data_IF_593137442981
#
_entry.id   IF_593137442981
#
_cell.length_a   1.000
_cell.length_b   1.000
_cell.length_c   1.000
_cell.angle_alpha   90.00
_cell.angle_beta   90.00
_cell.angle_gamma   90.00
#
_symmetry.space_group_name_H-M   'P 1'
#
loop_
_entity.id
_entity.type
_entity.pdbx_description
1 polymer ?
#
# COMPACT_ATOMS: atom_id res chain seq x y z
N UNK A 1 31.74 55.23 -34.84
CA UNK A 1 31.75 54.23 -33.88
C UNK A 1 30.60 53.77 -33.17
N UNK A 2 29.72 52.41 -33.55
CA UNK A 2 28.85 51.92 -32.93
C UNK A 2 29.03 50.75 -32.13
N UNK A 3 28.92 50.75 -31.08
CA UNK A 3 29.19 49.51 -30.03
C UNK A 3 27.79 49.00 -30.13
N UNK A 4 27.79 47.47 -30.47
CA UNK A 4 26.75 46.26 -30.00
C UNK A 4 26.82 45.70 -28.60
N UNK A 5 25.87 45.77 -27.73
CA UNK A 5 25.61 45.01 -26.44
C UNK A 5 24.78 43.27 -26.70
N UNK A 6 25.40 43.00 -27.02
CA UNK A 6 24.93 41.34 -27.34
C UNK A 6 24.72 40.87 -25.74
N UNK A 7 23.33 40.89 -26.00
CA UNK A 7 22.44 40.10 -24.49
C UNK A 7 22.57 38.77 -24.54
N UNK A 8 23.10 37.77 -23.77
CA UNK A 8 22.79 36.60 -23.82
C UNK A 8 21.67 36.26 -22.89
N UNK A 9 20.64 35.44 -23.58
CA UNK A 9 19.19 34.87 -23.03
C UNK A 9 20.03 33.78 -22.48
N UNK A 10 20.15 34.02 -21.14
CA UNK A 10 20.18 32.51 -20.18
C UNK A 10 18.88 31.52 -20.42
N UNK A 11 18.62 30.80 -20.74
CA UNK A 11 17.86 29.63 -21.19
C UNK A 11 18.03 28.35 -19.74
N UNK A 12 17.11 28.69 -18.61
CA UNK A 12 16.99 27.86 -17.47
C UNK A 12 16.48 26.75 -17.69
N UNK A 13 17.31 25.31 -17.85
CA UNK A 13 16.14 24.36 -18.45
C UNK A 13 15.64 23.77 -16.68
N UNK A 14 14.38 23.65 -16.33
CA UNK A 14 13.57 23.07 -15.17
C UNK A 14 13.75 21.92 -15.33
N UNK A 15 14.63 21.26 -15.28
CA UNK A 15 14.80 19.50 -14.64
C UNK A 15 14.26 18.93 -13.43
N UNK A 16 12.83 19.67 -13.32
CA UNK A 16 11.85 18.95 -11.87
C UNK A 16 10.72 18.57 -12.14
N UNK A 17 10.19 17.89 -13.37
CA UNK A 17 8.80 17.28 -13.81
C UNK A 17 8.71 16.01 -14.04
N UNK A 18 9.78 15.46 -14.46
CA UNK A 18 9.94 14.00 -14.74
C UNK A 18 9.44 12.70 -14.05
N UNK A 19 9.78 12.66 -12.65
CA UNK A 19 9.79 11.81 -11.50
C UNK A 19 8.47 11.79 -10.82
N UNK A 20 7.96 12.88 -10.87
CA UNK A 20 6.44 12.85 -9.95
C UNK A 20 5.71 11.94 -11.44
N UNK A 21 5.63 11.96 -12.88
CA UNK A 21 4.71 11.38 -13.63
C UNK A 21 4.99 9.90 -13.89
N UNK A 22 6.19 9.73 -13.94
CA UNK A 22 6.44 7.94 -13.82
C UNK A 22 6.17 7.40 -13.02
N UNK A 23 6.15 8.06 -11.61
CA UNK A 23 5.02 7.55 -10.30
C UNK A 23 3.75 7.57 -10.57
N UNK A 24 2.92 8.19 -11.03
CA UNK A 24 1.82 8.39 -11.21
C UNK A 24 0.98 7.62 -12.56
N UNK A 25 2.15 7.44 -13.26
CA UNK A 25 1.71 6.15 -14.59
C UNK A 25 2.03 4.79 -13.83
N UNK A 26 3.20 4.34 -13.07
CA UNK A 26 3.27 3.47 -12.39
C UNK A 26 2.13 2.47 -11.15
N UNK A 27 1.57 3.88 -10.85
CA UNK A 27 0.07 3.54 -10.01
C UNK A 27 -0.93 3.50 -10.50
N UNK A 28 -1.06 3.85 -11.68
CA UNK A 28 -2.71 3.81 -12.63
C UNK A 28 -2.28 1.86 -13.86
N UNK A 29 -0.53 1.58 -13.03
CA UNK A 29 -0.67 0.67 -14.08
C UNK A 29 -1.31 -0.79 -13.58
N UNK A 30 -1.65 -0.95 -12.35
CA UNK A 30 -2.15 -1.64 -11.62
C UNK A 30 -3.45 -1.59 -12.08
N UNK A 31 -4.20 -0.87 -11.87
CA UNK A 31 -6.00 -0.65 -12.16
C UNK A 31 -6.53 -1.14 -13.15
N UNK A 32 -5.76 -1.33 -14.31
CA UNK A 32 -6.30 -2.18 -15.71
C UNK A 32 -6.21 -3.24 -15.61
N UNK A 33 -5.50 -4.04 -14.83
CA UNK A 33 -5.34 -5.88 -14.44
C UNK A 33 -6.70 -6.11 -14.17
N UNK A 34 -6.82 -5.10 -12.87
CA UNK A 34 -8.43 -5.76 -12.44
C UNK A 34 -9.80 -5.13 -12.95
N UNK A 35 -9.41 -4.05 -13.93
CA UNK A 35 -10.66 -4.13 -14.75
C UNK A 35 -10.93 -4.84 -15.94
N UNK A 36 -9.68 -5.38 -16.32
CA UNK A 36 -9.59 -6.51 -17.54
C UNK A 36 -10.34 -7.72 -17.50
N UNK A 37 -10.05 -8.23 -15.64
CA UNK A 37 -10.22 -9.31 -15.16
C UNK A 37 -9.84 -10.73 -16.02
N UNK A 38 -8.64 -11.02 -16.53
CA UNK A 38 -8.09 -12.06 -17.41
C UNK A 38 -6.66 -12.42 -16.40
N UNK A 39 -6.04 -11.49 -15.68
CA UNK A 39 -5.44 -12.11 -14.84
C UNK A 39 -5.12 -12.25 -13.73
N UNK A 40 -4.46 -12.89 -12.48
CA UNK A 40 -4.59 -12.91 -11.66
C UNK A 40 -4.42 -11.79 -10.41
N UNK A 41 -4.64 -11.26 -9.84
CA UNK A 41 -5.07 -10.19 -8.79
C UNK A 41 -5.72 -10.25 -7.93
N UNK A 42 -5.45 -9.37 -6.92
CA UNK A 42 -6.38 -8.85 -5.67
C UNK A 42 -6.82 -7.35 -5.75
N UNK A 43 -8.36 -7.16 -5.49
CA UNK A 43 -8.87 -6.22 -5.20
C UNK A 43 -8.69 -6.07 -3.57
N UNK A 44 -7.77 -5.08 -3.15
CA UNK A 44 -8.40 -4.30 -1.60
C UNK A 44 -8.79 -3.62 -1.87
N UNK A 45 -9.98 -3.58 -1.18
CA UNK A 45 -10.61 -2.58 -0.21
C UNK A 45 -10.32 -2.27 1.47
N UNK A 46 -9.67 -1.37 1.32
CA UNK A 46 -9.62 -1.15 2.18
C UNK A 46 -10.30 0.07 3.21
N UNK A 47 -10.53 -0.50 4.50
CA UNK A 47 -12.03 -0.16 5.19
C UNK A 47 -11.40 0.54 7.00
N UNK A 48 -11.76 1.71 7.03
CA UNK A 48 -11.68 2.09 8.52
C UNK A 48 -10.76 3.00 8.40
N UNK A 49 -10.22 3.77 7.21
CA UNK A 49 -9.52 5.16 7.24
C UNK A 49 -9.32 5.89 8.07
N UNK A 50 -8.77 5.88 9.05
CA UNK A 50 -9.12 7.01 9.96
C UNK A 50 -8.77 8.52 9.49
N UNK A 51 -8.49 8.88 8.64
CA UNK A 51 -7.79 10.36 7.96
C UNK A 51 -7.01 9.99 6.45
N UNK A 52 -7.47 11.43 5.50
CA UNK A 52 -7.19 10.99 4.23
C UNK A 52 -5.43 11.56 3.99
N UNK A 53 -5.00 12.01 5.38
CA UNK A 53 -3.87 12.39 5.35
C UNK A 53 -2.71 11.22 5.09
N UNK A 54 -1.34 11.46 4.42
CA UNK A 54 -0.21 10.98 4.50
C UNK A 54 -0.72 9.11 3.39
N UNK A 55 0.10 8.44 3.35
CA UNK A 55 0.12 7.38 2.56
C UNK A 55 -0.54 6.16 2.84
N UNK A 56 -1.77 5.42 1.64
CA UNK A 56 -1.77 3.82 2.11
C UNK A 56 -0.54 2.85 1.31
N UNK A 57 0.12 1.84 2.35
CA UNK A 57 0.58 1.14 1.15
C UNK A 57 0.00 -0.41 1.94
N UNK A 58 0.38 -1.49 0.45
CA UNK A 58 -0.56 -2.54 0.49
C UNK A 58 0.95 -3.35 -0.02
N UNK A 59 1.14 -4.49 0.46
CA UNK A 59 1.75 -5.83 0.14
C UNK A 59 1.48 -6.74 0.26
N UNK A 60 1.90 -7.33 -1.11
CA UNK A 60 1.40 -8.94 -1.25
C UNK A 60 2.62 -10.08 -0.78
N UNK A 61 2.29 -11.13 0.09
CA UNK A 61 3.26 -11.86 0.32
C UNK A 61 2.72 -13.39 -0.38
N UNK A 62 3.66 -14.24 -0.79
CA UNK A 62 3.28 -15.70 -1.83
C UNK A 62 4.52 -16.95 -1.01
N UNK A 63 4.63 -17.42 -1.68
CA UNK A 63 5.15 -18.63 -1.44
C UNK A 63 5.26 -19.63 0.27
N UNK A 64 6.16 -19.27 0.79
CA UNK A 64 6.63 -19.94 2.29
C UNK A 64 5.68 -18.94 3.07
N UNK A 65 4.65 -19.88 3.76
CA UNK A 65 3.93 -18.88 4.40
C UNK A 65 4.72 -18.68 5.76
N UNK A 66 5.54 -19.38 6.32
CA UNK A 66 6.08 -18.97 7.67
C UNK A 66 7.22 -17.81 7.20
N UNK A 67 7.29 -17.60 6.17
CA UNK A 67 7.97 -16.28 5.91
C UNK A 67 7.11 -14.60 5.35
N UNK A 68 5.78 -15.41 5.59
CA UNK A 68 4.93 -14.02 5.48
C UNK A 68 4.80 -12.94 6.59
N UNK A 69 4.83 -11.76 5.33
CA UNK A 69 5.14 -10.17 6.73
C UNK A 69 6.74 -9.99 7.25
N UNK A 70 8.14 -10.93 6.97
CA UNK A 70 9.17 -10.72 6.66
C UNK A 70 9.64 -9.55 6.30
N UNK A 71 10.68 -8.66 6.68
CA UNK A 71 11.26 -7.88 6.27
C UNK A 71 11.43 -8.14 4.52
N UNK A 72 10.97 -7.84 3.57
CA UNK A 72 11.77 -7.68 2.37
C UNK A 72 10.95 -8.94 1.65
N UNK A 73 10.04 -9.48 1.95
CA UNK A 73 9.62 -11.02 1.07
C UNK A 73 8.23 -11.00 0.79
N UNK A 74 8.06 -9.11 0.66
CA UNK A 74 6.77 -9.00 -0.27
C UNK A 74 7.28 -9.09 -1.61
N UNK A 75 6.42 -10.05 -2.45
CA UNK A 75 6.55 -10.20 -4.15
C UNK A 75 5.61 -8.98 -4.80
N UNK A 76 4.78 -8.17 -4.24
CA UNK A 76 4.43 -6.83 -4.79
C UNK A 76 3.76 -6.01 -3.54
N UNK A 77 4.45 -4.54 -4.11
CA UNK A 77 4.28 -3.60 -3.40
C UNK A 77 3.54 -2.19 -4.00
N UNK A 78 2.26 -1.67 -3.41
CA UNK A 78 1.74 -0.60 -3.68
C UNK A 78 1.63 0.79 -2.91
N UNK A 79 2.02 1.84 -3.15
CA UNK A 79 1.85 2.62 -2.23
C UNK A 79 1.00 3.70 -2.57
N UNK A 80 -0.19 4.49 -2.29
CA UNK A 80 -0.62 5.66 -2.82
C UNK A 80 -0.68 6.66 -1.77
N UNK A 81 -1.51 7.85 -2.40
CA UNK A 81 -1.81 8.76 -0.88
C UNK A 81 -3.57 8.33 -0.41
N UNK A 82 -3.32 8.44 0.52
CA UNK A 82 -4.83 7.73 1.43
C UNK A 82 -5.76 8.14 0.94
N UNK A 83 -6.03 9.42 0.32
CA UNK A 83 -7.46 9.86 -0.20
C UNK A 83 -7.86 9.21 -1.74
N UNK A 84 -6.66 8.06 -1.94
CA UNK A 84 -6.92 7.39 -3.28
C UNK A 84 -7.20 6.16 -3.08
N UNK A 85 -6.74 5.82 -1.81
CA UNK A 85 -6.66 4.23 -0.99
C UNK A 85 -8.02 3.25 -0.53
N UNK A 86 -9.20 3.84 -1.38
CA UNK A 86 -10.02 2.55 -0.88
C UNK A 86 -10.13 1.46 -1.62
N UNK A 87 -9.72 1.65 -2.85
CA UNK A 87 -9.45 -0.11 -3.64
C UNK A 87 -7.83 0.22 -4.19
N UNK A 88 -7.89 -0.54 -3.79
CA UNK A 88 -6.08 -1.18 -4.03
C UNK A 88 -5.99 -2.20 -5.24
N UNK A 89 -5.76 -2.40 -6.94
CA UNK A 89 -5.61 -3.15 -7.50
C UNK A 89 -4.11 -3.87 -7.37
N UNK A 90 -3.88 -5.54 -6.51
CA UNK A 90 -2.34 -5.65 -6.69
C UNK A 90 -2.40 -6.96 -7.67
N UNK A 91 -1.87 -6.56 -8.83
CA UNK A 91 -1.54 -7.87 -9.79
C UNK A 91 -0.68 -8.35 -9.39
N UNK A 92 -0.43 -9.89 -9.33
CA UNK A 92 -0.37 -11.28 -9.13
C UNK A 92 0.71 -11.92 -10.45
N UNK A 93 1.47 -12.51 -10.48
CA UNK A 93 2.47 -13.34 -11.18
C UNK A 93 1.57 -14.58 -11.87
N UNK A 94 0.79 -15.17 -10.65
CA UNK A 94 -0.22 -16.31 -10.99
C UNK A 94 -1.09 -16.58 -10.21
N UNK A 95 -1.73 -17.56 -10.41
CA UNK A 95 -2.86 -17.98 -8.78
C UNK A 95 -2.48 -18.50 -8.05
N UNK A 96 -2.40 -18.64 -6.86
CA UNK A 96 -2.18 -19.22 -5.62
C UNK A 96 -2.58 -18.50 -4.39
N UNK A 97 -1.69 -18.92 -3.29
CA UNK A 97 -1.95 -18.58 -1.63
C UNK A 97 -1.46 -17.54 -1.96
N UNK A 98 -1.75 -16.12 -1.28
CA UNK A 98 -1.27 -15.10 -0.68
C UNK A 98 -2.12 -14.76 0.37
N UNK A 99 -1.09 -13.17 1.46
CA UNK A 99 -1.22 -13.30 2.15
C UNK A 99 -1.33 -11.34 1.54
N UNK A 100 -2.33 -10.64 2.50
CA UNK A 100 -2.17 -9.02 1.96
C UNK A 100 -1.82 -8.61 3.95
N UNK A 101 -0.84 -7.39 3.40
CA UNK A 101 -0.83 -6.40 4.49
C UNK A 101 -0.80 -5.19 4.37
N UNK A 102 -1.58 -4.25 4.88
CA UNK A 102 -1.81 -2.95 4.54
C UNK A 102 -1.46 -1.95 5.77
N UNK A 103 -0.62 -1.34 5.53
CA UNK A 103 -0.26 0.13 6.60
C UNK A 103 -0.76 1.51 5.88
N UNK A 104 -1.35 2.51 6.78
CA UNK A 104 -1.93 3.56 6.79
C UNK A 104 -0.66 4.16 7.25
N UNK A 105 0.65 5.02 6.40
CA UNK A 105 1.05 6.13 7.31
C UNK A 105 0.54 7.15 7.53
N UNK A 106 0.33 7.78 8.63
CA UNK A 106 -1.26 8.35 8.37
C UNK A 106 0.06 10.00 9.36
N UNK A 107 1.38 9.99 9.37
CA UNK A 107 1.78 11.50 9.74
C UNK A 107 2.70 11.57 8.48
N UNK A 108 2.76 10.47 7.30
CA UNK A 108 3.84 10.84 6.48
C UNK A 108 5.25 10.52 6.36
N UNK A 109 6.09 10.16 7.23
CA UNK A 109 6.95 9.79 8.37
C UNK A 109 8.37 9.05 7.19
N UNK A 110 6.96 8.23 6.03
CA UNK A 110 7.99 6.84 5.74
C UNK A 110 8.25 5.68 6.73
N UNK A 111 7.78 5.40 8.71
CA UNK A 111 8.58 4.70 9.19
C UNK A 111 7.35 4.26 9.92
N UNK A 112 7.76 3.18 10.48
CA UNK A 112 6.58 2.75 10.96
C UNK A 112 6.27 3.37 12.62
N UNK A 113 4.92 3.78 13.23
CA UNK A 113 5.06 3.75 14.79
C UNK A 113 3.63 4.12 14.80
N UNK A 114 3.64 4.41 16.48
CA UNK A 114 2.31 4.14 16.74
C UNK A 114 0.85 5.11 16.43
N UNK A 115 1.06 6.26 15.67
CA UNK A 115 0.26 6.97 15.44
C UNK A 115 -0.34 6.23 13.79
N UNK A 116 0.24 5.38 13.25
CA UNK A 116 0.39 4.45 11.93
C UNK A 116 -0.85 3.49 12.32
N UNK A 117 -1.88 3.31 11.23
CA UNK A 117 -2.76 1.93 11.06
C UNK A 117 -2.40 1.09 10.60
N UNK A 118 -2.69 -0.25 11.38
CA UNK A 118 -2.56 -1.47 9.99
C UNK A 118 -3.31 -2.48 9.88
N UNK A 119 -3.54 -3.51 9.02
CA UNK A 119 -4.60 -4.25 8.75
C UNK A 119 -3.91 -5.61 8.02
N UNK A 120 -4.15 -6.61 8.13
CA UNK A 120 -4.21 -7.74 7.11
C UNK A 120 -5.25 -8.59 6.07
N UNK A 121 -5.02 -9.30 5.92
CA UNK A 121 -5.97 -10.31 4.96
C UNK A 121 -6.51 -11.14 5.84
N UNK A 122 -8.01 -11.46 6.13
CA UNK A 122 -8.24 -12.38 6.94
C UNK A 122 -8.94 -11.32 8.23
N UNK A 123 -8.40 -10.19 8.42
CA UNK A 123 -8.93 -9.34 9.85
C UNK A 123 -7.88 -10.36 11.29
N UNK A 124 -7.38 -10.44 11.06
CA UNK A 124 -6.62 -11.04 12.71
C UNK A 124 -6.69 -10.31 13.92
N UNK A 125 -7.05 -10.66 14.52
CA UNK A 125 -7.00 -9.72 16.29
C UNK A 125 -5.71 -9.24 16.66
N UNK A 126 -5.37 -8.61 16.68
CA UNK A 126 -3.96 -7.87 17.59
C UNK A 126 -4.04 -7.59 18.73
N UNK A 127 -3.15 -7.66 19.78
CA UNK A 127 -2.86 -6.57 20.97
C UNK A 127 -2.02 -6.06 20.19
N UNK A 128 -2.42 -4.41 21.34
CA UNK A 128 -1.01 -3.38 21.35
C UNK A 128 0.85 -4.60 21.65
N UNK A 129 0.43 -5.29 22.48
CA UNK A 129 1.48 -5.98 22.85
C UNK A 129 2.09 -6.77 21.45
N UNK A 130 1.60 -7.41 20.94
CA UNK A 130 1.83 -8.14 19.61
C UNK A 130 2.92 -7.83 18.67
N UNK A 131 2.13 -5.88 18.24
CA UNK A 131 2.99 -5.19 17.77
C UNK A 131 4.28 -4.69 18.06
N UNK A 132 4.61 -4.48 19.56
CA UNK A 132 5.76 -4.05 19.92
C UNK A 132 6.78 -5.42 20.37
N UNK A 133 6.07 -6.67 20.23
CA UNK A 133 6.94 -7.88 19.82
C UNK A 133 7.28 -8.40 18.58
N UNK A 134 6.40 -7.85 17.27
CA UNK A 134 6.45 -8.04 16.21
C UNK A 134 5.83 -9.50 15.92
N UNK A 135 5.13 -9.94 17.17
CA UNK A 135 4.24 -11.18 16.82
C UNK A 135 3.56 -11.23 15.05
N UNK A 136 3.78 -12.41 14.69
CA UNK A 136 2.68 -12.38 13.12
C UNK A 136 1.89 -13.52 13.66
N UNK A 137 0.44 -13.24 13.25
CA UNK A 137 -0.45 -14.07 12.71
C UNK A 137 0.14 -15.58 13.02
N UNK A 138 -0.93 -16.19 12.79
CA UNK A 138 -0.99 -17.59 12.12
C UNK A 138 -1.18 -17.75 10.35
N UNK A 139 -0.77 -18.12 9.63
CA UNK A 139 -0.48 -18.31 8.27
C UNK A 139 -1.82 -18.33 7.73
N UNK A 140 -2.79 -19.74 8.60
CA UNK A 140 -3.89 -19.75 7.91
C UNK A 140 -5.11 -18.76 8.23
N UNK A 141 -4.65 -17.63 8.59
CA UNK A 141 -5.90 -16.55 9.46
C UNK A 141 -5.80 -15.71 8.31
N UNK A 142 -4.86 -15.52 7.82
CA UNK A 142 -4.25 -14.26 6.76
C UNK A 142 -4.33 -14.72 5.43
N UNK A 143 -4.39 -15.80 4.85
CA UNK A 143 -4.05 -16.56 3.60
C UNK A 143 -5.63 -15.95 2.68
N UNK A 144 -5.38 -15.93 1.44
CA UNK A 144 -5.92 -15.55 0.59
C UNK A 144 -6.06 -16.42 -0.55
N UNK A 145 -7.01 -17.66 -1.27
CA UNK A 145 -6.32 -18.11 -1.92
C UNK A 145 -7.05 -17.79 -3.26
N UNK A 146 -6.19 -17.14 -4.51
CA UNK A 146 -5.79 -15.96 -5.58
C UNK A 146 -6.55 -17.17 -6.98
N UNK A 147 -7.88 -17.24 -7.72
CA UNK A 147 -7.52 -17.69 -9.37
C UNK A 147 -7.63 -17.23 -10.11
N UNK A 148 -7.85 -17.71 -11.39
CA UNK A 148 -7.20 -16.39 -12.40
C UNK A 148 -8.37 -15.33 -12.49
N UNK A 149 -8.43 -14.39 -12.39
CA UNK A 149 -8.71 -12.87 -12.21
C UNK A 149 -8.67 -12.57 -11.28
N UNK A 150 -9.75 -11.69 -10.45
CA UNK A 150 -9.81 -10.67 -9.51
C UNK A 150 -10.59 -11.09 -8.55
N UNK A 151 -9.60 -11.47 -7.31
CA UNK A 151 -10.00 -11.71 -6.04
C UNK A 151 -10.36 -10.62 -5.07
N UNK A 152 -11.40 -10.46 -4.48
CA UNK A 152 -11.87 -9.34 -3.58
C UNK A 152 -11.26 -10.02 -2.40
N UNK A 153 -10.65 -8.72 -1.44
CA UNK A 153 -10.30 -8.75 -0.30
C UNK A 153 -10.24 -7.73 0.16
N UNK A 154 -11.40 -8.03 1.65
CA UNK A 154 -11.74 -6.69 2.84
C UNK A 154 -10.70 -6.52 3.79
N UNK A 155 -9.77 -5.69 4.03
CA UNK A 155 -8.82 -5.25 5.00
C UNK A 155 -9.77 -3.71 5.98
N UNK A 156 -9.56 -4.51 7.03
CA UNK A 156 -10.51 -3.38 8.19
C UNK A 156 -8.69 -2.79 8.42
N UNK A 157 -9.11 -1.44 8.49
CA UNK A 157 -7.68 -0.83 9.85
C UNK A 157 -7.86 -0.61 10.77
N UNK A 158 -6.86 -0.96 12.09
CA UNK A 158 -7.03 -0.59 12.98
C UNK A 158 -5.78 0.20 13.53
N UNK A 159 -6.11 1.07 14.57
CA UNK A 159 -5.08 1.67 14.69
C UNK A 159 -5.03 1.94 16.64
N UNK A 160 -4.26 2.32 17.18
CA UNK A 160 -3.62 2.26 18.74
C UNK A 160 -4.37 3.57 18.89
N UNK A 161 -5.51 2.72 20.20
CA UNK A 161 -6.46 4.00 20.72
C UNK A 161 -6.48 3.35 22.26
N UNK A 162 -6.39 4.46 23.00
CA UNK A 162 -6.88 4.23 24.94
C UNK A 162 -6.15 2.80 25.15
N UNK A 163 -4.79 2.51 24.52
CA UNK A 163 -4.10 0.97 24.50
C UNK A 163 -4.31 -0.35 24.05
N UNK A 164 -5.37 0.04 22.98
CA UNK A 164 -5.90 -1.13 22.32
C UNK A 164 -5.46 -0.81 20.93
N UNK A 165 -5.11 -2.24 20.10
CA UNK A 165 -5.35 -1.79 18.60
C UNK A 165 -6.97 -2.66 18.10
N UNK A 166 -7.15 -1.44 17.14
CA UNK A 166 -8.57 -1.51 17.43
C UNK A 166 -9.23 -0.88 15.88
N UNK A 167 -10.18 -1.29 14.96
CA UNK A 167 -10.85 -0.41 14.22
C UNK A 167 -11.21 1.21 14.83
N UNK A 168 -11.02 2.22 13.96
CA UNK A 168 -11.91 3.37 14.43
C UNK A 168 -13.29 3.04 14.14
N UNK A 169 -13.83 3.89 14.90
CA UNK A 169 -15.72 3.89 15.18
C UNK A 169 -16.13 4.41 13.33
N UNK A 170 -16.36 4.04 12.79
CA UNK A 170 -17.65 4.44 11.91
C UNK A 170 -18.59 5.52 12.25
N UNK A 171 -18.65 6.03 11.91
CA UNK A 171 -19.66 7.50 12.05
C UNK A 171 -20.32 7.12 11.08
#
# INVERSE_FOLDING_TARGET
MLKLFGWAMMTAVAVGGTLSLARAEAMNAAAPVCRAGGSPAILVEVIGVRSDAGTVRVQAYGGDPARYFDKGTYIERIEMPTAQAREICVPLPKPGTYAISVRHDANGNGKADMKDGGGMSGNPQFSVWDLIVKNKPDPKQVQVHVGQGVTPVRVVMNYVQGGSFRPVATR
#
